data_IF_317599611939
#
_entry.id   IF_317599611939
#
_cell.length_a   1.000
_cell.length_b   1.000
_cell.length_c   1.000
_cell.angle_alpha   90.00
_cell.angle_beta   90.00
_cell.angle_gamma   90.00
#
_symmetry.space_group_name_H-M   'P 1'
#
loop_
_entity.id
_entity.type
_entity.pdbx_description
1 polymer ?
#
# COMPACT_ATOMS: atom_id res chain seq x y z
N UNK A 1 7.49 -13.02 9.31
CA UNK A 1 6.39 -12.97 10.11
C UNK A 1 5.61 -11.81 9.19
N UNK A 2 4.60 -12.39 8.86
CA UNK A 2 3.45 -11.65 8.21
C UNK A 2 3.12 -10.25 8.20
N UNK A 3 2.93 -9.81 9.46
CA UNK A 3 2.67 -8.41 10.34
C UNK A 3 3.18 -7.71 9.70
N UNK A 4 5.12 -7.67 10.07
CA UNK A 4 6.16 -6.67 9.80
C UNK A 4 5.96 -6.51 8.24
N UNK A 5 6.12 -7.15 7.69
CA UNK A 5 6.24 -7.39 5.55
C UNK A 5 5.73 -6.94 5.46
N UNK A 6 3.91 -7.06 5.92
CA UNK A 6 2.97 -6.42 4.81
C UNK A 6 2.76 -4.96 5.60
N UNK A 7 3.11 -4.03 6.59
CA UNK A 7 3.28 -3.28 7.00
C UNK A 7 4.90 -2.82 5.67
N UNK A 8 5.43 -2.76 6.02
CA UNK A 8 6.61 -2.25 5.50
C UNK A 8 6.23 -2.30 4.32
N UNK A 9 5.59 -2.93 3.16
CA UNK A 9 5.12 -3.19 2.19
C UNK A 9 4.42 -1.80 1.86
N UNK A 10 3.28 -1.98 2.96
CA UNK A 10 2.19 -0.67 2.70
C UNK A 10 3.10 0.90 2.72
N UNK A 11 4.01 0.43 3.79
CA UNK A 11 4.99 2.24 3.91
C UNK A 11 5.50 2.37 2.94
N UNK A 12 6.28 1.62 2.23
CA UNK A 12 6.72 1.41 1.19
C UNK A 12 5.69 1.76 -0.34
N UNK A 13 4.56 1.46 -0.43
CA UNK A 13 4.11 2.07 -1.39
C UNK A 13 3.53 3.54 -0.90
N UNK A 14 2.92 3.86 0.27
CA UNK A 14 2.77 5.35 0.88
C UNK A 14 4.04 6.33 0.23
N UNK A 15 5.29 5.91 0.29
CA UNK A 15 6.64 6.32 -0.27
C UNK A 15 6.83 6.83 -1.58
N UNK A 16 6.65 5.48 -2.28
CA UNK A 16 6.80 5.84 -3.71
C UNK A 16 5.01 6.74 -4.05
N UNK A 17 4.07 6.64 -3.87
CA UNK A 17 3.08 7.51 -4.18
C UNK A 17 3.89 9.05 -4.52
N UNK A 18 4.19 9.41 -2.87
CA UNK A 18 4.54 10.30 -2.82
C UNK A 18 5.19 10.60 -3.34
N UNK A 19 6.07 9.87 -3.88
CA UNK A 19 7.64 10.66 -4.71
C UNK A 19 6.92 10.59 -6.47
N UNK A 20 5.98 9.98 -6.80
CA UNK A 20 5.10 9.95 -7.74
C UNK A 20 4.55 11.22 -8.59
N UNK A 21 4.03 11.87 -6.74
CA UNK A 21 3.58 12.91 -7.16
C UNK A 21 4.22 13.93 -7.53
N UNK A 22 5.19 14.02 -6.64
CA UNK A 22 6.17 15.11 -6.31
C UNK A 22 6.90 14.99 -7.91
N UNK A 23 6.90 14.25 -8.95
CA UNK A 23 7.07 14.50 -10.13
C UNK A 23 6.52 14.88 -11.43
N UNK A 24 5.41 15.52 -10.66
CA UNK A 24 3.77 16.12 -11.64
C UNK A 24 3.31 14.43 -12.29
N UNK A 25 3.12 13.44 -11.97
CA UNK A 25 2.61 12.16 -13.06
C UNK A 25 1.13 12.72 -12.49
N UNK A 26 0.33 13.16 -13.23
CA UNK A 26 -1.21 13.46 -13.35
C UNK A 26 -1.47 11.90 -13.58
N UNK A 27 -2.00 11.23 -12.38
CA UNK A 27 -2.92 10.28 -12.22
C UNK A 27 -4.43 10.62 -12.25
N UNK A 28 -5.12 9.98 -13.17
CA UNK A 28 -6.76 9.97 -13.55
C UNK A 28 -7.56 10.21 -12.21
N UNK A 29 -7.01 9.14 -11.25
CA UNK A 29 -7.16 8.61 -10.25
C UNK A 29 -6.58 9.68 -8.80
N UNK A 30 -6.03 10.59 -8.85
CA UNK A 30 -4.90 10.99 -8.05
C UNK A 30 -6.06 11.57 -6.41
N UNK A 31 -6.87 11.80 -6.82
CA UNK A 31 -7.67 12.22 -5.11
C UNK A 31 -8.05 10.92 -4.49
N UNK A 32 -8.84 9.94 -4.86
CA UNK A 32 -8.66 8.06 -4.50
C UNK A 32 -7.24 7.67 -3.84
N UNK A 33 -6.14 7.94 -4.72
CA UNK A 33 -4.85 7.65 -4.44
C UNK A 33 -4.25 8.31 -2.98
N UNK A 34 -4.82 9.66 -3.01
CA UNK A 34 -4.14 10.47 -1.73
C UNK A 34 -5.02 10.30 -0.78
N UNK A 35 -6.59 10.28 -1.38
CA UNK A 35 -7.42 9.07 0.08
C UNK A 35 -6.71 8.39 0.95
N UNK A 36 -6.52 7.01 -0.34
CA UNK A 36 -5.80 5.96 0.53
C UNK A 36 -4.75 5.74 1.07
N UNK A 37 -3.85 6.57 0.52
CA UNK A 37 -2.72 6.79 1.45
C UNK A 37 -3.07 7.42 2.86
N UNK A 38 -3.23 8.81 2.68
CA UNK A 38 -3.47 9.76 4.19
C UNK A 38 -4.22 8.16 5.22
N UNK A 39 -5.44 7.81 4.69
CA UNK A 39 -6.48 7.16 5.61
C UNK A 39 -5.61 5.49 5.66
N UNK A 40 -4.45 4.85 5.17
CA UNK A 40 -3.65 3.94 5.64
C UNK A 40 -2.21 4.49 6.57
N UNK A 41 -2.00 5.43 6.31
CA UNK A 41 -1.22 6.21 7.32
C UNK A 41 -1.77 6.16 7.96
N UNK A 42 -2.72 7.26 8.58
CA UNK A 42 -3.14 7.39 9.93
C UNK A 42 -3.98 5.89 10.82
N UNK A 43 -4.54 5.00 10.02
CA UNK A 43 -4.73 3.91 10.53
C UNK A 43 -2.95 3.32 11.12
N UNK A 44 -2.29 3.31 10.18
CA UNK A 44 -0.90 2.64 11.02
C UNK A 44 -0.33 2.94 11.95
N UNK A 45 -0.27 4.18 12.38
CA UNK A 45 -0.03 5.41 13.30
C UNK A 45 -0.60 5.14 14.68
N UNK A 46 -1.55 5.06 13.94
CA UNK A 46 -3.23 5.33 15.33
C UNK A 46 -2.79 3.78 16.20
N UNK A 47 -2.73 2.86 15.32
CA UNK A 47 -2.45 1.65 15.61
C UNK A 47 -1.68 0.38 15.62
N UNK A 48 -0.98 -0.17 16.17
CA UNK A 48 0.10 -0.90 15.98
C UNK A 48 0.56 -1.72 15.08
N UNK A 49 -0.65 -2.72 14.63
CA UNK A 49 -1.33 -3.54 14.48
C UNK A 49 0.23 -4.51 13.88
N UNK A 50 0.95 -5.07 15.69
CA UNK A 50 1.68 -5.50 16.01
C UNK A 50 1.98 -7.37 16.05
N UNK A 51 0.76 -8.37 15.47
CA UNK A 51 1.03 -9.12 14.92
C UNK A 51 -0.22 -9.57 14.11
N UNK A 52 0.21 -10.67 13.76
CA UNK A 52 0.30 -11.37 12.01
C UNK A 52 -1.72 -11.44 12.00
N UNK A 53 -2.14 -11.65 13.12
CA UNK A 53 -3.55 -11.64 13.17
C UNK A 53 -4.29 -10.17 12.83
N UNK A 54 -3.77 -9.08 13.68
CA UNK A 54 -4.14 -7.77 13.40
C UNK A 54 -4.00 -6.96 12.20
N UNK A 55 -2.70 -7.79 11.94
CA UNK A 55 -2.57 -7.07 10.30
C UNK A 55 -3.32 -7.63 9.46
N UNK A 56 -3.74 -9.08 9.25
CA UNK A 56 -4.46 -9.63 8.37
C UNK A 56 -5.50 -9.19 8.49
N UNK A 57 -6.33 -9.05 9.43
CA UNK A 57 -7.51 -8.18 9.64
C UNK A 57 -7.54 -6.71 8.92
N UNK A 58 -6.50 -6.29 8.88
CA UNK A 58 -6.00 -4.86 8.45
C UNK A 58 -5.99 -5.28 6.77
N UNK A 59 -4.99 -5.60 6.75
CA UNK A 59 -4.98 -6.20 5.03
C UNK A 59 -5.93 -6.42 4.71
N UNK A 60 -6.98 -7.43 4.88
CA UNK A 60 -8.07 -7.49 4.55
C UNK A 60 -8.69 -6.92 4.53
N UNK A 61 -8.98 -5.97 5.25
CA UNK A 61 -10.14 -4.87 4.74
C UNK A 61 -9.69 -3.64 4.41
N UNK A 62 -8.72 -3.38 4.22
CA UNK A 62 -8.00 -1.90 3.02
C UNK A 62 -7.16 -2.98 2.14
N UNK A 63 -7.67 -3.81 1.54
CA UNK A 63 -6.72 -4.82 0.60
C UNK A 63 -7.12 -3.73 -0.99
N UNK A 64 -8.39 -3.61 -1.44
CA UNK A 64 -8.71 -2.74 -2.36
C UNK A 64 -7.69 -1.42 -2.41
N UNK A 65 -7.79 -0.76 -0.82
CA UNK A 65 -6.94 0.79 -1.40
C UNK A 65 -5.21 0.61 -1.45
N UNK A 66 -5.32 -1.05 -0.66
CA UNK A 66 -3.65 -0.90 -0.69
C UNK A 66 -3.51 -1.88 -1.94
N UNK A 67 -4.06 -2.32 -2.65
CA UNK A 67 -3.60 -2.76 -4.09
C UNK A 67 -3.93 -1.29 -5.15
N UNK A 68 -5.11 -0.48 -4.65
CA UNK A 68 -5.03 1.32 -5.86
C UNK A 68 -3.78 2.03 -5.22
N UNK A 69 -2.83 2.07 -4.35
CA UNK A 69 -1.84 2.56 -4.31
C UNK A 69 -0.79 1.70 -5.10
N UNK A 70 -0.71 0.71 -5.95
CA UNK A 70 0.21 0.04 -6.93
C UNK A 70 0.16 1.07 -8.15
N UNK A 71 1.54 1.36 -8.55
CA UNK A 71 1.32 2.10 -9.85
C UNK A 71 0.73 1.47 -10.70
N UNK A 72 0.33 2.03 -12.22
CA UNK A 72 -0.34 1.45 -13.04
C UNK A 72 1.22 0.78 -14.42
N UNK A 73 0.59 -0.34 -14.74
CA UNK A 73 1.46 -1.26 -15.71
C UNK A 73 2.52 -0.77 -16.31
N UNK A 74 2.16 0.72 -16.76
CA UNK A 74 3.07 1.17 -17.05
C UNK A 74 4.67 1.70 -16.00
N UNK A 75 4.41 1.99 -15.58
CA UNK A 75 5.58 1.92 -13.92
C UNK A 75 6.69 0.87 -14.20
N UNK A 76 7.76 1.27 -14.26
CA UNK A 76 8.79 0.48 -14.33
C UNK A 76 8.30 -0.95 -12.82
N UNK A 77 8.21 -0.01 -11.94
CA UNK A 77 7.71 -1.17 -10.57
C UNK A 77 6.39 -2.13 -10.39
N UNK A 78 5.77 -2.05 -11.82
CA UNK A 78 4.35 -2.44 -11.53
C UNK A 78 4.58 -4.51 -11.31
N UNK A 79 5.26 -4.65 -11.79
CA UNK A 79 5.43 -6.83 -11.86
C UNK A 79 5.67 -6.60 -10.47
N UNK A 80 6.88 -6.10 -9.97
CA UNK A 80 7.21 -6.24 -8.83
C UNK A 80 6.44 -6.05 -7.47
N UNK A 81 6.08 -5.29 -7.48
CA UNK A 81 4.61 -4.21 -6.44
C UNK A 81 3.89 -5.37 -6.38
N UNK A 82 3.65 -6.24 -7.44
CA UNK A 82 2.21 -7.11 -7.28
C UNK A 82 2.77 -8.08 -6.76
N UNK A 83 3.63 -8.44 -7.42
CA UNK A 83 4.48 -10.06 -6.99
C UNK A 83 4.64 -9.81 -5.72
N UNK A 84 5.14 -8.75 -4.89
CA UNK A 84 4.94 -8.60 -3.45
C UNK A 84 3.65 -8.78 -3.05
N UNK A 85 2.75 -8.10 -3.21
CA UNK A 85 1.20 -8.02 -3.26
C UNK A 85 0.46 -9.34 -3.08
N UNK A 86 0.76 -10.09 -4.10
CA UNK A 86 0.23 -11.56 -4.41
C UNK A 86 0.91 -12.41 -3.32
N UNK A 87 2.50 -12.32 -2.99
CA UNK A 87 2.87 -13.30 -2.02
C UNK A 87 2.48 -12.93 -0.83
N UNK A 88 2.32 -11.29 -0.52
CA UNK A 88 1.71 -11.59 1.20
C UNK A 88 0.39 -11.80 1.20
N UNK A 89 -0.53 -11.61 0.10
CA UNK A 89 -2.21 -12.39 0.08
C UNK A 89 -1.92 -14.06 0.41
N UNK A 90 -0.93 -14.74 0.14
CA UNK A 90 -0.90 -16.00 -0.14
C UNK A 90 -0.03 -16.78 1.07
N UNK A 91 0.74 -15.70 1.92
CA UNK A 91 1.02 -16.39 3.40
C UNK A 91 -0.09 -16.34 4.25
#
# INVERSE_FOLDING_TARGET
>A
MFAQEARQYIEKLIRLQKKIEAKGYRYIDHGAVKQAREHLKNQLEFYPYNTDDKMRRFWDHHRSEIRGLIPSESHRCFKKLMTEFINLQNQ
#
